data_IF_060360958333
#
_entry.id   IF_060360958333
#
_cell.length_a   1.000
_cell.length_b   1.000
_cell.length_c   1.000
_cell.angle_alpha   90.00
_cell.angle_beta   90.00
_cell.angle_gamma   90.00
#
_symmetry.space_group_name_H-M   'P 1'
#
loop_
_entity.id
_entity.type
_entity.pdbx_description
1 polymer ?
#
# COMPACT_ATOMS: atom_id res chain seq x y z
N UNK A 1 -8.43 -69.68 -1.63
CA UNK A 1 -9.20 -70.15 -0.20
C UNK A 1 -9.86 -68.94 0.51
N UNK A 2 -10.89 -68.84 0.48
CA UNK A 2 -12.27 -68.80 1.16
C UNK A 2 -12.25 -67.85 2.45
N UNK A 3 -12.32 -66.97 3.18
CA UNK A 3 -14.17 -66.50 3.07
C UNK A 3 -14.43 -64.80 3.10
N UNK A 4 -15.42 -64.00 2.81
CA UNK A 4 -16.98 -64.20 3.35
C UNK A 4 -17.23 -64.13 4.58
N UNK A 5 -18.16 -62.62 4.68
CA UNK A 5 -18.90 -62.52 5.86
C UNK A 5 -19.04 -61.25 5.67
N UNK A 6 -20.29 -60.98 5.40
CA UNK A 6 -21.86 -61.11 5.18
C UNK A 6 -22.29 -60.55 7.15
N UNK A 7 -22.98 -59.34 6.68
CA UNK A 7 -23.96 -58.96 7.83
C UNK A 7 -24.21 -57.88 7.78
N UNK A 8 -25.00 -56.63 7.48
CA UNK A 8 -26.27 -56.66 7.70
C UNK A 8 -26.84 -56.09 8.98
N UNK A 9 -26.98 -54.85 9.22
CA UNK A 9 -27.83 -54.73 10.10
C UNK A 9 -28.79 -53.00 9.20
N UNK A 10 -29.94 -53.54 8.75
CA UNK A 10 -30.59 -52.11 9.13
C UNK A 10 -31.25 -51.72 10.15
N UNK A 11 -31.20 -50.16 9.95
CA UNK A 11 -31.46 -49.57 11.44
C UNK A 11 -32.00 -48.07 10.44
N UNK A 12 -33.47 -48.09 10.28
CA UNK A 12 -34.02 -46.53 9.68
C UNK A 12 -33.91 -46.13 11.18
N UNK A 13 -33.63 -44.88 11.03
CA UNK A 13 -34.85 -43.80 11.94
C UNK A 13 -34.74 -42.18 11.96
N UNK A 14 -35.60 -41.68 11.50
CA UNK A 14 -35.61 -40.13 11.87
C UNK A 14 -34.52 -38.58 11.32
N UNK A 15 -34.77 -38.46 10.35
CA UNK A 15 -35.15 -37.14 10.00
C UNK A 15 -35.20 -35.73 10.99
N UNK A 16 -34.50 -35.19 11.19
CA UNK A 16 -34.09 -34.04 12.20
C UNK A 16 -33.70 -32.97 10.91
N UNK A 17 -34.72 -32.10 10.17
CA UNK A 17 -34.41 -31.32 9.57
C UNK A 17 -34.29 -30.04 10.45
N UNK A 18 -32.91 -29.23 10.61
CA UNK A 18 -32.70 -28.15 11.36
C UNK A 18 -32.20 -27.34 9.82
N UNK A 19 -33.27 -26.46 9.76
CA UNK A 19 -33.04 -26.06 8.75
C UNK A 19 -31.95 -24.47 10.08
N UNK A 20 -30.81 -24.33 9.79
CA UNK A 20 -29.93 -23.06 10.22
C UNK A 20 -29.69 -22.34 8.97
N UNK A 21 -30.57 -21.61 8.78
CA UNK A 21 -30.52 -20.23 8.12
C UNK A 21 -29.77 -19.29 8.95
N UNK A 22 -28.13 -19.50 8.41
CA UNK A 22 -27.46 -18.78 8.08
C UNK A 22 -27.40 -17.67 7.35
N UNK A 23 -28.20 -16.70 8.87
CA UNK A 23 -27.50 -15.66 7.59
C UNK A 23 -25.77 -15.03 7.24
N UNK A 24 -25.18 -15.54 5.84
CA UNK A 24 -24.07 -15.01 5.92
C UNK A 24 -24.15 -13.79 5.46
N UNK A 25 -23.73 -12.71 6.79
CA UNK A 25 -23.59 -11.40 6.82
C UNK A 25 -22.38 -11.30 5.63
N UNK A 26 -22.68 -10.89 4.69
CA UNK A 26 -21.86 -10.34 3.72
C UNK A 26 -20.85 -9.40 3.96
N UNK A 27 -19.71 -9.44 4.78
CA UNK A 27 -18.77 -8.99 5.20
C UNK A 27 -18.53 -7.91 3.40
N UNK A 28 -18.81 -6.60 3.58
CA UNK A 28 -18.75 -5.75 2.93
C UNK A 28 -16.81 -5.70 2.72
N UNK A 29 -16.13 -6.32 1.60
CA UNK A 29 -15.07 -5.47 1.84
C UNK A 29 -14.81 -4.12 2.28
N UNK A 30 -14.70 -3.88 3.73
CA UNK A 30 -13.90 -2.43 3.86
C UNK A 30 -12.90 -2.15 2.95
N UNK A 31 -13.08 -1.12 2.14
CA UNK A 31 -12.21 -0.73 1.47
C UNK A 31 -11.68 0.30 1.78
N UNK A 32 -10.02 0.42 2.60
CA UNK A 32 -9.58 1.54 3.50
C UNK A 32 -8.96 2.55 2.21
N UNK A 33 -9.60 2.65 0.78
CA UNK A 33 -9.35 3.73 -0.23
C UNK A 33 -10.10 5.46 0.83
N UNK A 34 -10.44 5.53 1.27
CA UNK A 34 -10.80 6.53 1.93
C UNK A 34 -9.78 7.19 2.92
N UNK A 35 -9.60 6.01 3.48
CA UNK A 35 -8.69 6.57 4.67
C UNK A 35 -7.35 7.15 4.49
N UNK A 36 -6.49 6.48 2.74
CA UNK A 36 -5.68 6.60 2.49
C UNK A 36 -5.53 7.92 1.47
N UNK A 37 -6.19 8.29 0.89
CA UNK A 37 -6.57 9.30 0.26
C UNK A 37 -6.68 10.68 0.94
N UNK A 38 -7.78 10.65 2.26
CA UNK A 38 -7.67 11.83 2.89
C UNK A 38 -6.21 11.81 3.44
N UNK A 39 -5.63 10.95 4.07
CA UNK A 39 -4.53 11.00 4.84
C UNK A 39 -3.15 12.08 3.80
N UNK A 40 -3.20 11.33 2.84
CA UNK A 40 -2.52 12.05 1.24
C UNK A 40 -2.77 13.57 1.20
N UNK A 41 -3.87 13.39 1.35
CA UNK A 41 -4.29 15.15 1.21
C UNK A 41 -4.00 16.31 2.57
N UNK A 42 -3.79 15.24 3.33
CA UNK A 42 -3.23 15.96 4.90
C UNK A 42 -2.17 16.01 5.08
N UNK A 43 -1.16 14.93 4.29
CA UNK A 43 -0.15 15.27 4.28
C UNK A 43 0.72 16.58 3.52
N UNK A 44 0.09 16.79 2.38
CA UNK A 44 0.45 18.03 1.80
C UNK A 44 0.57 19.16 2.41
N UNK A 45 -0.38 19.35 3.54
CA UNK A 45 -0.27 21.01 4.42
C UNK A 45 0.72 20.99 5.78
N UNK A 46 0.94 19.58 5.96
CA UNK A 46 1.76 19.45 7.20
C UNK A 46 3.24 18.78 7.17
N UNK A 47 3.45 18.60 6.02
CA UNK A 47 4.72 17.68 5.31
C UNK A 47 4.96 16.50 5.57
N UNK A 48 3.95 15.70 6.34
CA UNK A 48 3.94 14.74 6.75
C UNK A 48 3.67 13.81 5.55
N UNK A 49 4.00 13.04 5.25
CA UNK A 49 3.91 11.69 3.84
C UNK A 49 3.73 10.24 4.57
N UNK A 50 2.86 9.12 4.15
CA UNK A 50 2.70 7.90 4.37
C UNK A 50 4.24 6.86 4.22
N UNK A 51 4.71 6.59 4.93
CA UNK A 51 6.04 5.40 4.12
C UNK A 51 5.52 4.33 4.92
N UNK A 52 6.58 2.86 4.34
CA UNK A 52 6.84 1.77 4.98
C UNK A 52 8.31 1.72 4.43
N UNK A 53 8.96 2.22 5.62
CA UNK A 53 10.63 1.89 6.32
C UNK A 53 11.32 0.49 5.54
N UNK A 54 11.90 0.68 5.59
CA UNK A 54 13.08 -1.43 5.82
C UNK A 54 12.31 -2.41 5.35
N UNK A 55 11.33 -2.21 4.10
CA UNK A 55 10.40 -3.38 3.76
C UNK A 55 9.28 -3.55 4.97
N UNK A 56 8.79 -2.33 5.51
CA UNK A 56 8.21 -2.56 6.49
C UNK A 56 6.28 -3.10 5.54
N UNK A 57 5.54 -3.29 5.54
CA UNK A 57 3.92 -3.83 5.20
C UNK A 57 3.67 -2.65 5.30
N UNK A 58 3.48 -2.10 6.41
CA UNK A 58 2.28 -1.36 7.17
C UNK A 58 3.00 -0.14 6.88
N UNK A 59 2.01 1.10 5.99
CA UNK A 59 2.16 2.07 6.12
C UNK A 59 1.94 3.10 7.31
N UNK A 60 3.20 3.64 7.75
CA UNK A 60 3.14 4.61 9.17
C UNK A 60 2.63 6.42 8.57
N UNK A 61 2.19 7.49 8.86
CA UNK A 61 2.60 8.99 8.53
C UNK A 61 3.79 9.34 9.61
N UNK A 62 4.93 8.37 9.40
CA UNK A 62 6.36 9.02 10.45
C UNK A 62 7.15 9.79 9.72
N UNK A 63 6.99 9.81 8.02
CA UNK A 63 8.00 10.16 7.18
C UNK A 63 7.93 12.02 6.85
N UNK A 64 8.91 12.87 6.81
CA UNK A 64 8.81 14.17 6.32
C UNK A 64 9.06 13.69 4.59
N UNK A 65 8.62 15.18 3.86
CA UNK A 65 8.64 15.37 2.95
C UNK A 65 9.06 17.12 2.77
N UNK A 66 9.97 17.51 2.14
CA UNK A 66 10.17 18.71 1.85
C UNK A 66 10.85 19.14 -0.03
N UNK A 67 10.44 19.84 -0.46
CA UNK A 67 10.59 20.16 -1.95
C UNK A 67 12.26 21.02 -1.59
N UNK A 68 12.77 21.12 -2.72
CA UNK A 68 14.49 21.96 -3.00
C UNK A 68 14.60 22.41 -4.19
N UNK A 69 14.59 23.60 -4.76
CA UNK A 69 15.25 23.55 -6.17
C UNK A 69 16.94 22.95 -6.14
N UNK A 70 17.43 22.62 -7.43
CA UNK A 70 18.59 22.57 -7.81
C UNK A 70 18.29 22.79 -8.77
N UNK A 71 20.23 22.71 -9.89
CA UNK A 71 20.65 23.11 -11.19
C UNK A 71 19.60 21.85 -11.74
N UNK A 72 19.21 20.53 -11.48
CA UNK A 72 18.77 19.46 -12.40
C UNK A 72 17.48 19.59 -12.40
N UNK A 73 16.72 20.05 -11.67
CA UNK A 73 15.64 20.39 -11.24
C UNK A 73 14.60 20.34 -9.83
N UNK A 74 13.66 20.49 -9.74
CA UNK A 74 13.68 20.21 -7.91
C UNK A 74 13.60 19.07 -7.50
N UNK A 75 14.17 19.07 -6.70
CA UNK A 75 14.18 17.36 -5.81
C UNK A 75 13.37 17.38 -4.32
N UNK A 76 12.88 16.25 -4.08
CA UNK A 76 11.80 15.66 -3.20
C UNK A 76 13.00 15.34 -2.29
N UNK A 77 12.87 15.94 -0.74
CA UNK A 77 13.47 15.06 0.19
C UNK A 77 12.77 14.34 1.12
N UNK A 78 12.62 13.12 1.55
CA UNK A 78 11.73 12.00 1.52
C UNK A 78 12.23 11.08 2.60
N UNK A 79 11.73 10.98 4.01
CA UNK A 79 12.31 9.96 4.83
C UNK A 79 11.69 10.45 6.25
N UNK A 80 12.39 10.11 7.45
CA UNK A 80 12.61 10.24 8.71
C UNK A 80 13.92 10.37 9.17
N UNK A 81 14.32 10.60 10.35
CA UNK A 81 15.83 11.51 10.74
C UNK A 81 16.39 10.07 11.36
N UNK A 82 15.78 9.58 11.78
CA UNK A 82 16.50 8.14 12.56
C UNK A 82 16.45 7.00 11.70
N UNK A 83 15.89 6.51 10.32
CA UNK A 83 16.03 6.47 9.41
C UNK A 83 17.04 6.97 8.55
N UNK A 84 16.83 7.95 7.74
CA UNK A 84 17.63 8.79 6.78
C UNK A 84 16.47 9.24 5.61
N UNK A 85 16.95 9.85 5.28
CA UNK A 85 16.34 10.65 3.72
C UNK A 85 17.04 9.93 2.52
N UNK A 86 16.22 10.11 1.29
CA UNK A 86 16.07 10.23 -0.04
C UNK A 86 15.67 11.29 -0.51
N UNK A 87 16.60 11.47 -1.26
CA UNK A 87 16.45 12.34 -2.70
C UNK A 87 15.77 12.22 -4.18
N UNK A 88 15.19 12.38 -4.33
CA UNK A 88 13.99 12.03 -5.44
C UNK A 88 13.73 13.50 -6.74
N UNK A 89 14.49 13.34 -7.72
CA UNK A 89 14.42 14.58 -8.82
C UNK A 89 13.38 14.50 -9.42
N UNK A 90 12.27 15.52 -9.56
CA UNK A 90 11.28 15.59 -10.51
C UNK A 90 11.88 15.76 -11.73
N UNK A 91 11.52 14.94 -12.27
CA UNK A 91 12.51 14.82 -14.67
C UNK A 91 11.86 15.61 -14.76
N UNK A 92 12.57 16.62 -15.47
CA UNK A 92 11.84 17.18 -16.89
C UNK A 92 11.32 16.97 -18.08
N UNK A 93 12.05 15.44 -18.46
CA UNK A 93 11.82 14.62 -19.81
C UNK A 93 10.51 13.40 -19.81
N UNK A 94 9.86 14.00 -18.49
CA UNK A 94 8.64 13.14 -18.17
C UNK A 94 8.48 11.30 -17.75
N UNK A 95 9.61 10.88 -17.21
CA UNK A 95 9.89 9.91 -16.57
C UNK A 95 9.21 9.95 -15.04
N UNK A 96 9.03 11.89 -14.40
CA UNK A 96 8.67 11.57 -12.82
C UNK A 96 9.51 11.84 -12.57
N UNK A 97 9.29 11.08 -10.92
CA UNK A 97 10.30 11.09 -9.88
C UNK A 97 11.20 9.70 -10.58
N UNK A 98 12.39 10.47 -10.31
CA UNK A 98 13.64 9.42 -10.42
C UNK A 98 14.65 9.52 -8.79
N UNK A 99 15.62 8.85 -8.72
CA UNK A 99 16.44 9.00 -7.77
C UNK A 99 17.00 10.13 -8.12
N UNK A 100 17.79 11.15 -7.08
CA UNK A 100 19.21 12.03 -7.49
C UNK A 100 20.42 11.30 -7.16
N UNK A 101 20.24 10.59 -5.98
CA UNK A 101 21.98 10.35 -5.65
C UNK A 101 22.52 8.91 -6.66
N UNK A 102 21.28 8.57 -7.78
CA UNK A 102 21.82 7.41 -8.79
C UNK A 102 22.01 6.44 -8.98
N UNK A 103 22.44 6.12 -6.97
CA UNK A 103 22.58 4.60 -6.92
C UNK A 103 21.09 3.41 -6.94
N UNK A 104 20.39 3.69 -6.67
CA UNK A 104 19.38 3.00 -6.95
C UNK A 104 18.05 3.78 -7.66
N UNK A 105 17.08 2.33 -8.25
CA UNK A 105 16.37 3.35 -9.24
C UNK A 105 14.89 2.83 -8.28
N UNK A 106 14.33 4.48 -8.19
CA UNK A 106 12.99 4.73 -8.04
C UNK A 106 11.88 4.05 -8.78
N UNK A 107 11.04 3.29 -8.59
CA UNK A 107 10.00 2.52 -9.13
C UNK A 107 8.73 3.82 -8.77
N UNK A 108 8.02 4.47 -9.62
CA UNK A 108 6.96 4.59 -9.57
C UNK A 108 5.60 4.15 -9.40
N UNK A 109 4.74 3.83 -8.90
CA UNK A 109 3.53 3.57 -9.40
C UNK A 109 2.10 4.39 -8.91
N UNK A 110 1.14 4.61 -9.77
CA UNK A 110 0.42 5.30 -9.71
C UNK A 110 -0.98 4.32 -8.49
N UNK A 111 -1.26 4.74 -7.24
CA UNK A 111 -1.86 4.15 -6.50
C UNK A 111 -3.23 4.56 -5.86
N UNK A 112 -3.79 5.88 -6.45
CA UNK A 112 -5.37 5.50 -6.00
C UNK A 112 -5.06 7.17 -6.67
N UNK A 113 -6.21 7.97 -6.47
CA UNK A 113 -6.97 9.20 -7.18
C UNK A 113 -5.91 10.22 -6.81
N UNK A 114 -4.77 10.20 -7.34
CA UNK A 114 -4.17 11.62 -6.68
C UNK A 114 -3.06 11.23 -5.94
N UNK A 115 -2.64 10.01 -5.65
CA UNK A 115 -1.65 9.00 -5.29
C UNK A 115 -0.65 8.60 -5.87
N UNK A 116 1.17 8.70 -5.86
CA UNK A 116 1.69 7.77 -6.42
C UNK A 116 2.72 7.25 -4.85
N UNK A 117 2.57 5.87 -5.55
CA UNK A 117 3.90 5.39 -4.32
C UNK A 117 5.12 5.43 -5.09
N UNK A 118 6.02 5.49 -4.45
CA UNK A 118 7.87 5.90 -4.34
C UNK A 118 8.54 4.49 -4.01
N UNK A 119 8.84 4.01 -4.56
CA UNK A 119 9.45 2.43 -4.23
C UNK A 119 11.21 2.82 -3.77
N UNK A 120 11.95 2.38 -3.80
CA UNK A 120 13.42 2.86 -3.63
C UNK A 120 14.07 1.76 -2.11
N UNK A 121 15.17 1.32 -2.79
CA UNK A 121 15.97 0.54 -2.10
C UNK A 121 15.37 -0.43 -0.66
N UNK A 122 13.47 -0.70 -0.95
CA UNK A 122 12.95 -1.18 -0.15
C UNK A 122 12.14 -0.01 0.87
N UNK A 123 12.32 0.90 0.44
CA UNK A 123 11.19 1.71 1.49
C UNK A 123 10.62 2.16 0.10
N UNK A 124 8.97 2.56 0.84
CA UNK A 124 8.16 2.88 0.02
C UNK A 124 7.31 4.49 0.64
N UNK A 125 7.07 5.19 -0.31
CA UNK A 125 6.94 6.25 0.12
C UNK A 125 5.08 7.02 -0.75
N UNK A 126 4.21 6.93 0.36
CA UNK A 126 3.10 7.86 -0.91
C UNK A 126 3.24 9.41 -0.90
N UNK A 127 2.73 9.72 -2.15
CA UNK A 127 3.24 11.14 -2.16
C UNK A 127 1.65 11.63 -3.11
N UNK A 128 1.45 12.73 -3.06
CA UNK A 128 0.50 13.79 -3.86
C UNK A 128 1.09 13.11 -5.26
N UNK A 129 -0.01 12.86 -6.43
CA UNK A 129 0.57 12.41 -7.65
C UNK A 129 0.95 14.34 -8.17
N UNK A 130 0.94 15.53 -7.63
CA UNK A 130 0.74 16.95 -8.29
C UNK A 130 2.43 17.46 -7.01
N UNK A 131 2.68 16.36 -6.61
CA UNK A 131 4.17 17.11 -6.06
C UNK A 131 5.39 17.34 -7.13
N UNK A 132 5.31 18.74 -7.56
CA UNK A 132 6.46 19.17 -8.26
C UNK A 132 5.67 20.23 -9.74
N UNK A 133 5.08 21.52 -8.99
CA UNK A 133 4.79 22.67 -10.01
C UNK A 133 3.29 22.78 -9.58
N UNK A 134 2.84 23.07 -8.34
CA UNK A 134 1.97 24.17 -8.03
C UNK A 134 2.47 25.43 -8.48
N UNK A 135 2.46 25.70 -9.87
CA UNK A 135 3.24 27.72 -9.98
C UNK A 135 1.97 28.25 -10.34
#
# INVERSE_FOLDING_TARGET
MKRAGKTGVRGAVLLALLLLAGCGEAQKPDTPVAADAKSASTAASDGRIACALEGAKAYDRSCTIEEMASADGDVLIVGRSDIGYRRLLIATDGRGLVSADGAESAKVAIVGDGLIEVAIAGDRYRLPANTGGAK
#
